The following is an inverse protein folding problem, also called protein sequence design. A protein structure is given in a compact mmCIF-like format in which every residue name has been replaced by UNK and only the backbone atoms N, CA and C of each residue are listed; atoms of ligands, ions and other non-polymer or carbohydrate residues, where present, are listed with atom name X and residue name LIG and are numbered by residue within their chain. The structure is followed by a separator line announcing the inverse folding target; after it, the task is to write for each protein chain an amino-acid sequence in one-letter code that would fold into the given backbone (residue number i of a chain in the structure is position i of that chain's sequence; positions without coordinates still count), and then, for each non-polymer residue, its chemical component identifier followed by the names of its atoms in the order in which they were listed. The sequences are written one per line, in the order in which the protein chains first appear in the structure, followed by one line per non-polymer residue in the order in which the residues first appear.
data_IF_931211888313
#
_entry.id   IF_931211888313
#
_cell.length_a   1.000
_cell.length_b   1.000
_cell.length_c   1.000
_cell.angle_alpha   90.00
_cell.angle_beta   90.00
_cell.angle_gamma   90.00
#
_symmetry.space_group_name_H-M   'P 1'
#
loop_
_entity.id
_entity.type
_entity.pdbx_description
1 polymer ?
#
# COMPACT_ATOMS: atom_id res chain seq x y z
N UNK A 1 -4.31 -6.75 -4.90
CA UNK A 1 -3.43 -8.35 -4.39
C UNK A 1 -4.74 -9.45 -3.68
N UNK A 2 -4.58 -8.79 -1.89
CA UNK A 2 -5.25 -9.67 -1.37
C UNK A 2 -6.87 -10.80 -1.38
N UNK A 3 -7.60 -9.87 -2.39
CA UNK A 3 -9.06 -10.42 -2.97
C UNK A 3 -8.57 -11.49 -3.96
N UNK A 4 -7.64 -11.19 -4.86
CA UNK A 4 -7.36 -11.97 -6.18
C UNK A 4 -6.62 -13.75 -5.20
N UNK A 5 -5.78 -13.24 -4.18
CA UNK A 5 -5.29 -14.34 -3.84
C UNK A 5 -6.38 -15.72 -2.69
N UNK A 6 -7.27 -14.81 -2.27
CA UNK A 6 -8.43 -15.27 -2.34
C UNK A 6 -9.61 -16.08 -2.75
N UNK A 7 -9.10 -15.85 -4.31
CA UNK A 7 -10.27 -16.26 -5.02
C UNK A 7 -11.89 -15.62 -5.12
N UNK A 8 -11.77 -14.62 -4.73
CA UNK A 8 -12.97 -13.76 -5.06
C UNK A 8 -12.75 -12.73 -6.48
N UNK A 9 -13.68 -12.90 -7.38
CA UNK A 9 -14.06 -11.94 -8.29
C UNK A 9 -14.49 -11.07 -8.19
N UNK A 10 -13.89 -9.76 -8.76
CA UNK A 10 -14.67 -8.37 -8.71
C UNK A 10 -14.02 -7.34 -9.82
N UNK A 11 -14.90 -6.20 -10.09
CA UNK A 11 -14.55 -5.43 -11.23
C UNK A 11 -13.65 -4.32 -10.65
N UNK A 12 -12.81 -3.52 -11.12
CA UNK A 12 -12.05 -2.38 -10.45
C UNK A 12 -12.40 -1.37 -11.54
N UNK A 13 -12.48 0.12 -10.42
CA UNK A 13 -13.86 1.07 -11.75
C UNK A 13 -12.46 2.37 -11.06
N UNK A 14 -12.13 2.74 -11.72
CA UNK A 14 -11.46 4.27 -10.83
C UNK A 14 -12.65 5.32 -10.17
N UNK A 15 -11.79 5.54 -8.85
CA UNK A 15 -12.66 6.43 -7.87
C UNK A 15 -12.01 7.36 -7.35
N UNK A 16 -12.45 8.39 -6.65
CA UNK A 16 -11.56 9.40 -5.60
C UNK A 16 -12.54 9.07 -4.37
N UNK A 17 -11.57 9.88 -3.44
CA UNK A 17 -11.56 9.75 -1.88
C UNK A 17 -12.92 10.30 -0.97
N UNK A 18 -13.44 11.00 -2.21
CA UNK A 18 -14.88 11.68 -1.62
C UNK A 18 -16.00 10.54 -2.23
N UNK A 19 -15.93 9.66 -2.59
CA UNK A 19 -16.98 8.68 -3.31
C UNK A 19 -16.82 7.69 -2.19
N UNK A 20 -15.72 7.73 -1.03
CA UNK A 20 -15.44 6.54 0.08
C UNK A 20 -16.61 6.80 1.02
N UNK A 21 -17.18 5.61 1.90
CA UNK A 21 -17.98 5.99 3.13
C UNK A 21 -16.86 6.54 3.97
N UNK A 22 -15.82 6.35 4.37
CA UNK A 22 -14.82 6.61 5.14
C UNK A 22 -13.93 7.51 4.60
N UNK A 23 -14.06 8.31 3.57
CA UNK A 23 -13.12 9.30 2.87
C UNK A 23 -11.73 8.78 2.23
N UNK A 24 -11.57 7.29 2.57
CA UNK A 24 -10.33 6.93 1.89
C UNK A 24 -10.74 5.86 0.93
N UNK A 25 -9.83 5.25 0.18
CA UNK A 25 -9.74 3.99 -1.31
C UNK A 25 -9.12 3.28 -0.23
N UNK A 26 -9.28 1.73 -0.62
CA UNK A 26 -10.51 1.29 -1.13
C UNK A 26 -11.73 1.16 -0.82
N UNK A 27 -12.50 0.90 -1.05
CA UNK A 27 -13.98 0.00 -0.59
C UNK A 27 -14.63 -0.49 -1.85
N UNK A 28 -15.46 -1.63 -1.52
CA UNK A 28 -15.57 -2.56 -1.94
C UNK A 28 -17.63 -2.65 -2.39
N UNK A 29 -18.14 -2.45 -3.47
CA UNK A 29 -19.80 -2.47 -3.20
C UNK A 29 -20.31 -4.03 -3.94
N UNK A 30 -20.82 -4.81 -3.02
CA UNK A 30 -21.61 -6.29 -3.52
C UNK A 30 -22.19 -6.08 -4.43
N UNK A 31 -22.31 -7.48 -5.10
CA UNK A 31 -23.10 -7.11 -6.58
C UNK A 31 -24.84 -7.51 -6.20
N UNK A 32 -25.20 -8.23 -5.08
CA UNK A 32 -26.89 -8.69 -4.73
C UNK A 32 -27.08 -9.00 -3.42
N UNK A 33 -28.31 -9.32 -3.09
CA UNK A 33 -29.52 -8.51 -3.50
C UNK A 33 -30.11 -7.53 -2.45
N UNK A 34 -31.00 -7.10 -2.63
CA UNK A 34 -31.52 -5.43 -2.39
C UNK A 34 -31.91 -5.30 -1.15
N UNK A 35 -30.45 -4.65 -0.57
CA UNK A 35 -30.41 -4.07 1.44
C UNK A 35 -29.79 -2.96 0.76
N UNK A 36 -30.09 -1.87 1.65
CA UNK A 36 -29.19 -0.45 1.36
C UNK A 36 -27.88 -1.02 0.84
N UNK A 37 -27.20 -0.95 -0.50
CA UNK A 37 -25.80 -1.19 -0.99
C UNK A 37 -24.92 -0.25 0.05
N UNK A 38 -24.40 -1.30 1.00
CA UNK A 38 -23.60 -0.65 2.15
C UNK A 38 -22.37 -1.28 1.72
N UNK A 39 -21.25 0.31 1.67
CA UNK A 39 -20.52 0.12 1.15
C UNK A 39 -19.40 -0.57 1.64
N UNK A 40 -18.57 -1.52 1.94
CA UNK A 40 -17.31 -2.21 2.48
C UNK A 40 -16.51 -1.02 2.14
N UNK A 41 -16.13 -0.87 3.49
CA UNK A 41 -14.65 -0.17 3.81
C UNK A 41 -13.49 -1.13 3.79
N UNK A 42 -12.17 -0.09 3.59
CA UNK A 42 -10.93 -1.48 3.46
C UNK A 42 -10.84 -1.89 4.92
N UNK A 43 -10.93 -0.85 5.97
CA UNK A 43 -11.12 -1.88 6.91
C UNK A 43 -11.80 -2.94 7.58
N UNK A 44 -13.12 -3.34 6.64
CA UNK A 44 -13.72 -4.49 6.93
C UNK A 44 -13.53 -5.48 5.90
N UNK A 45 -12.85 -5.13 4.76
CA UNK A 45 -12.50 -5.97 3.13
C UNK A 45 -12.29 -7.47 3.99
N UNK A 46 -11.40 -7.75 4.68
CA UNK A 46 -11.07 -8.82 4.95
C UNK A 46 -12.05 -9.89 5.81
N UNK A 47 -12.28 -9.15 6.82
CA UNK A 47 -13.58 -9.53 7.26
C UNK A 47 -14.76 -10.16 6.36
N UNK A 48 -15.12 -9.29 5.18
CA UNK A 48 -16.28 -9.48 4.41
C UNK A 48 -15.72 -10.37 3.44
N UNK A 49 -14.04 -10.90 2.77
CA UNK A 49 -13.75 -11.50 2.28
C UNK A 49 -13.50 -12.96 2.91
N UNK A 50 -13.31 -13.42 4.07
CA UNK A 50 -13.16 -14.62 4.74
C UNK A 50 -14.85 -15.02 4.73
N UNK A 51 -15.73 -14.00 4.89
CA UNK A 51 -17.44 -14.66 5.28
C UNK A 51 -17.47 -15.14 4.11
N UNK A 52 -17.08 -14.52 2.77
CA UNK A 52 -17.40 -14.79 1.32
C UNK A 52 -16.89 -16.12 1.13
N UNK A 53 -15.80 -16.16 1.15
CA UNK A 53 -14.77 -17.25 0.64
C UNK A 53 -14.79 -18.90 1.75
N UNK A 54 -15.50 -18.26 2.97
CA UNK A 54 -15.15 -19.63 4.33
C UNK A 54 -13.58 -19.67 4.31
N UNK A 55 -12.62 -18.97 4.11
CA UNK A 55 -11.58 -19.46 4.53
C UNK A 55 -11.07 -19.18 6.13
N UNK A 56 -10.76 -19.95 6.29
CA UNK A 56 -10.51 -19.53 8.11
C UNK A 56 -9.18 -18.60 8.50
N UNK A 57 -9.23 -17.67 9.52
CA UNK A 57 -9.21 -16.68 10.15
C UNK A 57 -7.99 -16.70 10.58
N UNK A 58 -6.79 -17.59 10.45
CA UNK A 58 -5.68 -17.77 10.76
C UNK A 58 -4.55 -17.00 10.81
N UNK A 59 -4.78 -15.84 10.13
CA UNK A 59 -3.82 -14.43 10.32
C UNK A 59 -3.73 -13.59 11.41
N UNK A 60 -4.77 -13.72 11.81
CA UNK A 60 -5.35 -12.65 13.14
C UNK A 60 -4.61 -13.35 14.84
N UNK A 61 -4.52 -14.66 14.37
CA UNK A 61 -4.02 -15.68 15.54
C UNK A 61 -2.47 -15.56 15.87
N UNK A 62 -1.60 -15.11 15.32
CA UNK A 62 -0.27 -14.72 15.38
C UNK A 62 0.04 -13.69 16.12
N UNK A 63 0.32 -13.47 17.06
CA UNK A 63 0.92 -11.96 17.94
C UNK A 63 1.53 -11.22 17.23
N UNK A 64 2.40 -11.99 16.29
CA UNK A 64 3.77 -11.06 15.41
C UNK A 64 3.21 -10.55 14.09
N UNK A 65 2.02 -10.85 13.76
CA UNK A 65 1.08 -10.44 12.84
C UNK A 65 1.14 -8.65 13.03
N UNK A 66 0.84 -8.39 13.88
CA UNK A 66 -0.12 -6.80 14.35
C UNK A 66 1.73 -6.22 14.57
N UNK A 67 2.92 -6.93 14.75
CA UNK A 67 3.88 -5.84 15.47
C UNK A 67 4.72 -5.86 13.87
N UNK A 68 4.68 -6.58 12.86
CA UNK A 68 5.04 -6.33 11.60
C UNK A 68 4.37 -5.81 10.82
N UNK A 69 2.56 -5.62 10.44
CA UNK A 69 2.08 -4.84 10.15
C UNK A 69 2.24 -3.48 10.45
N UNK A 70 2.48 -3.28 12.13
CA UNK A 70 3.21 -2.00 12.51
C UNK A 70 4.29 -1.66 11.30
N UNK A 71 5.35 -2.18 11.00
CA UNK A 71 6.63 -1.41 10.82
C UNK A 71 6.19 -0.96 8.93
N UNK A 72 5.11 -1.44 8.53
CA UNK A 72 4.49 -1.54 7.49
C UNK A 72 3.16 0.03 7.24
N UNK A 73 2.93 0.03 8.45
CA UNK A 73 1.39 1.34 8.31
C UNK A 73 2.47 2.26 9.25
N UNK A 74 3.62 2.33 9.62
CA UNK A 74 4.62 3.02 10.03
C UNK A 74 5.80 3.48 9.64
N UNK A 75 6.93 2.25 9.41
CA UNK A 75 8.11 2.94 8.80
C UNK A 75 7.88 2.93 7.68
N UNK A 76 7.50 2.22 6.67
CA UNK A 76 7.62 2.22 5.21
C UNK A 76 6.72 3.30 4.23
N UNK A 77 5.62 3.26 5.19
CA UNK A 77 4.43 4.15 4.78
C UNK A 77 4.92 5.58 5.05
N UNK A 78 5.39 6.13 5.90
CA UNK A 78 6.25 7.47 6.47
C UNK A 78 7.30 7.82 4.89
N UNK A 79 8.03 6.58 4.86
CA UNK A 79 9.16 6.61 4.19
C UNK A 79 8.51 7.06 2.34
N UNK A 80 7.75 6.19 2.48
CA UNK A 80 6.54 5.81 1.07
C UNK A 80 5.74 7.43 1.02
N UNK A 81 4.80 8.12 1.76
CA UNK A 81 4.53 8.76 1.83
C UNK A 81 5.74 10.43 1.45
N UNK A 82 6.98 10.29 1.93
CA UNK A 82 7.89 11.04 1.92
C UNK A 82 8.65 11.31 0.17
N UNK A 83 8.17 9.99 -0.04
CA UNK A 83 8.92 9.76 -1.56
C UNK A 83 8.05 10.19 -2.40
N UNK A 84 6.80 9.89 -2.34
CA UNK A 84 5.83 10.04 -3.38
C UNK A 84 5.15 11.43 -3.74
N UNK A 85 5.13 12.62 -2.32
CA UNK A 85 4.30 13.61 -2.48
C UNK A 85 5.62 14.48 -1.69
N UNK A 86 6.44 14.60 -0.93
CA UNK A 86 7.36 15.53 -0.28
C UNK A 86 8.57 15.81 -1.50
N UNK A 87 9.21 14.34 -2.02
CA UNK A 87 10.41 14.62 -3.05
C UNK A 87 9.67 14.97 -4.55
N UNK A 88 10.46 16.61 -4.69
CA UNK A 88 9.78 17.40 -5.68
C UNK A 88 9.88 16.27 -7.35
N UNK A 89 10.80 16.11 -7.42
CA UNK A 89 11.19 15.40 -9.08
C UNK A 89 9.85 14.46 -8.83
N UNK A 90 9.34 13.04 -7.59
CA UNK A 90 8.90 12.07 -8.26
C UNK A 90 7.50 12.97 -7.61
N UNK A 91 7.24 14.22 -7.27
CA UNK A 91 6.07 14.93 -7.09
C UNK A 91 5.27 14.77 -8.40
N UNK A 92 6.24 15.73 -9.01
CA UNK A 92 6.20 15.94 -10.56
C UNK A 92 5.90 15.23 -11.72
N UNK A 93 6.81 13.45 -11.77
CA UNK A 93 6.56 12.84 -12.55
C UNK A 93 5.58 12.16 -12.47
N UNK A 94 5.07 11.65 -11.05
CA UNK A 94 4.55 10.29 -10.32
C UNK A 94 3.28 11.09 -9.97
N UNK A 95 3.27 11.48 -8.92
CA UNK A 95 2.43 12.04 -7.91
C UNK A 95 1.20 12.98 -9.22
N UNK A 96 1.63 13.92 -9.57
CA UNK A 96 0.81 14.72 -10.47
C UNK A 96 0.21 14.32 -11.52
N UNK A 97 0.96 13.22 -11.80
CA UNK A 97 0.42 12.49 -13.40
C UNK A 97 -1.00 11.69 -12.94
N UNK A 98 -0.76 10.96 -11.20
CA UNK A 98 -1.54 10.02 -11.11
C UNK A 98 -2.99 10.20 -9.99
N UNK A 99 -2.63 11.60 -9.44
CA UNK A 99 -3.49 12.14 -8.66
C UNK A 99 -4.09 13.77 -8.76
N UNK A 100 -3.42 14.27 -9.95
CA UNK A 100 -3.61 15.88 -10.03
C UNK A 100 -4.42 15.90 -11.28
N UNK A 101 -3.50 15.52 -12.46
CA UNK A 101 -4.14 15.65 -14.22
C UNK A 101 -4.96 14.67 -14.26
N UNK A 102 -5.14 13.36 -13.48
CA UNK A 102 -6.10 12.76 -14.12
C UNK A 102 -7.59 13.35 -13.17
N UNK A 103 -7.23 14.26 -12.83
CA UNK A 103 -8.64 15.00 -11.73
C UNK A 103 -9.16 16.10 -12.33
N UNK A 104 -8.74 16.72 -12.67
CA UNK A 104 -9.20 18.66 -13.39
C UNK A 104 -8.31 18.40 -14.82
N UNK A 105 -8.77 19.17 -15.42
CA UNK A 105 -8.35 20.00 -16.38
C UNK A 105 -7.80 21.42 -16.35
N UNK A 106 -8.20 22.06 -15.33
CA UNK A 106 -8.58 23.55 -14.68
C UNK A 106 -6.45 23.60 -13.77
N UNK A 107 -5.91 24.45 -14.58
CA UNK A 107 -4.67 24.84 -13.45
C UNK A 107 -4.67 25.12 -12.06
N UNK A 108 -5.74 26.03 -11.89
CA UNK A 108 -5.88 26.70 -10.47
C UNK A 108 -6.39 25.36 -9.39
N UNK A 109 -7.43 24.16 -10.01
CA UNK A 109 -7.95 23.31 -9.25
C UNK A 109 -6.37 22.09 -9.18
N UNK A 110 -5.72 22.12 -10.48
CA UNK A 110 -4.45 21.09 -10.11
C UNK A 110 -3.52 22.00 -9.14
N UNK A 111 -2.86 23.30 -9.29
CA UNK A 111 -2.38 23.28 -8.32
C UNK A 111 -2.98 23.73 -6.73
N UNK A 112 -4.03 23.94 -6.00
CA UNK A 112 -4.63 23.83 -5.09
C UNK A 112 -4.72 22.42 -4.44
N UNK A 113 -5.06 21.02 -5.06
CA UNK A 113 -4.84 19.81 -5.30
C UNK A 113 -3.37 19.67 -4.78
N UNK A 114 -2.21 19.88 -5.37
CA UNK A 114 -1.32 19.66 -5.58
C UNK A 114 -1.07 20.05 -4.21
N UNK A 115 -0.90 21.24 -3.95
CA UNK A 115 -0.57 21.56 -2.25
C UNK A 115 -1.06 20.76 -1.07
N UNK A 116 -2.76 20.60 -1.33
CA UNK A 116 -3.45 19.88 -0.08
C UNK A 116 -2.66 18.24 -0.01
N UNK A 117 -2.39 17.96 -1.24
CA UNK A 117 -1.81 16.48 -1.13
C UNK A 117 -0.22 16.90 -0.42
N UNK A 118 0.76 17.83 -0.87
CA UNK A 118 1.70 17.72 -0.04
C UNK A 118 1.28 18.22 1.17
N UNK A 119 0.42 19.18 1.75
CA UNK A 119 0.26 19.23 3.04
C UNK A 119 -0.38 18.08 4.28
N UNK A 120 -1.75 16.98 3.48
CA UNK A 120 -1.96 16.41 4.29
C UNK A 120 -0.60 15.24 4.41
N UNK A 121 0.29 15.18 3.60
CA UNK A 121 1.51 14.01 3.65
C UNK A 121 2.25 14.60 4.65
N UNK A 122 2.69 15.93 4.66
CA UNK A 122 3.23 16.89 5.48
C UNK A 122 2.61 16.59 7.25
N UNK A 123 1.34 16.53 7.74
CA UNK A 123 0.86 16.42 8.49
C UNK A 123 0.86 15.26 9.33
N UNK A 124 0.69 14.26 8.08
CA UNK A 124 1.02 13.01 8.90
C UNK A 124 1.96 12.43 9.51
N UNK A 125 3.35 12.83 8.07
CA UNK A 125 4.72 12.63 8.54
C UNK A 125 4.81 13.85 10.53
N UNK A 126 4.15 14.33 10.07
CA UNK A 126 4.60 15.60 11.76
C UNK A 126 3.56 14.88 13.09
N UNK A 127 2.61 13.84 12.82
CA UNK A 127 2.27 13.33 13.74
C UNK A 127 2.81 12.54 14.36
N UNK A 128 3.44 11.90 14.26
CA UNK A 128 4.79 11.02 14.51
C UNK A 128 6.16 11.64 14.61
N UNK A 129 6.61 12.71 14.07
CA UNK A 129 7.80 13.33 14.51
C UNK A 129 7.96 14.88 14.41
N UNK A 130 8.90 15.14 15.00
CA UNK A 130 8.83 16.79 15.43
C UNK A 130 9.47 17.42 13.94
N UNK A 131 10.18 16.66 13.14
CA UNK A 131 10.53 17.38 11.91
C UNK A 131 10.58 16.32 10.75
N UNK A 132 10.50 16.32 9.60
CA UNK A 132 10.69 15.50 8.90
C UNK A 132 12.34 15.35 7.98
N UNK A 133 12.93 14.08 8.38
CA UNK A 133 14.02 14.23 7.92
C UNK A 133 14.39 12.61 6.89
N UNK A 134 14.36 13.14 5.41
CA UNK A 134 14.14 12.09 4.70
C UNK A 134 15.03 11.35 5.07
N UNK A 135 16.36 11.52 5.50
CA UNK A 135 17.55 10.01 5.79
C UNK A 135 16.87 9.46 7.01
N UNK A 136 16.66 10.07 7.78
CA UNK A 136 15.79 8.94 8.82
C UNK A 136 14.84 8.28 8.02
N UNK A 137 14.12 8.76 7.69
CA UNK A 137 12.69 7.97 7.47
C UNK A 137 13.07 7.08 6.04
N UNK A 138 14.09 6.92 5.22
CA UNK A 138 15.12 5.84 4.46
C UNK A 138 15.83 4.72 5.65
N UNK A 139 16.62 5.33 6.37
CA UNK A 139 16.84 4.53 6.98
C UNK A 139 15.70 3.41 8.44
N UNK A 140 14.65 3.96 8.26
CA UNK A 140 13.83 3.27 9.19
C UNK A 140 13.09 2.46 8.25
N UNK A 141 12.52 2.78 7.20
CA UNK A 141 12.51 1.98 6.44
C UNK A 141 13.02 0.52 5.72
N UNK A 142 14.56 1.14 5.83
CA UNK A 142 15.47 -0.19 5.33
C UNK A 142 15.86 -1.23 6.32
N UNK A 143 15.25 -0.68 8.20
CA UNK A 143 15.45 -1.31 8.79
C UNK A 143 14.30 -2.35 8.96
N UNK A 144 13.19 -1.72 8.37
CA UNK A 144 11.81 -2.70 8.30
C UNK A 144 11.95 -3.46 7.37
N UNK A 145 12.47 -3.34 6.11
CA UNK A 145 12.95 -4.14 5.00
C UNK A 145 13.56 -5.48 5.11
N UNK A 146 14.73 -4.94 6.11
CA UNK A 146 15.37 -6.25 6.70
C UNK A 146 14.92 -7.31 7.89
N UNK A 147 13.94 -6.58 8.51
CA UNK A 147 13.54 -6.85 9.38
C UNK A 147 12.49 -8.17 8.92
N UNK A 148 12.23 -7.45 7.70
CA UNK A 148 10.97 -8.04 6.59
C UNK A 148 11.81 -9.67 6.11
N UNK A 149 12.55 -8.96 5.68
CA UNK A 149 13.68 -9.83 5.00
C UNK A 149 13.79 -11.51 6.15
N UNK A 150 14.35 -10.84 7.23
CA UNK A 150 14.52 -12.09 8.14
C UNK A 150 13.23 -12.34 8.40
N UNK A 151 12.01 -12.12 8.81
CA UNK A 151 10.60 -12.84 8.98
C UNK A 151 10.58 -13.83 7.56
N UNK A 152 10.73 -12.88 6.36
CA UNK A 152 10.37 -14.40 5.41
C UNK A 152 11.38 -15.19 5.35
N UNK A 153 12.47 -15.14 6.10
CA UNK A 153 13.62 -15.75 5.74
C UNK A 153 13.98 -16.79 4.13
N UNK A 154 13.66 -18.24 4.27
CA UNK A 154 13.56 -19.21 3.26
C UNK A 154 12.02 -19.75 2.84
N UNK A 155 11.07 -18.68 3.54
CA UNK A 155 9.95 -19.35 3.08
C UNK A 155 9.32 -18.39 1.87
N UNK A 156 8.15 -19.44 1.35
CA UNK A 156 7.54 -18.75 0.13
C UNK A 156 6.98 -17.88 0.42
N UNK A 157 6.04 -17.58 1.65
CA UNK A 157 5.30 -16.83 1.70
C UNK A 157 5.33 -16.37 3.22
N UNK A 158 4.82 -15.11 3.79
CA UNK A 158 5.37 -14.89 4.80
C UNK A 158 4.74 -16.04 6.06
N UNK A 159 4.88 -15.56 7.24
CA UNK A 159 4.12 -17.11 8.13
C UNK A 159 4.07 -18.33 7.62
N UNK A 160 4.88 -18.74 6.99
CA UNK A 160 4.92 -20.39 6.06
C UNK A 160 3.91 -20.73 6.01
N UNK A 161 2.86 -20.03 4.99
CA UNK A 161 1.89 -20.72 5.02
C UNK A 161 1.59 -21.07 2.88
N UNK A 162 0.97 -21.82 2.89
CA UNK A 162 0.71 -22.55 1.80
C UNK A 162 0.47 -21.74 0.18
N UNK A 163 -0.67 -20.74 1.04
CA UNK A 163 -1.28 -19.58 0.23
C UNK A 163 -0.53 -18.35 0.29
N UNK A 164 -0.54 -17.07 -0.64
CA UNK A 164 -0.28 -15.87 0.10
C UNK A 164 -1.69 -15.05 0.49
N UNK A 165 -1.24 -14.50 2.02
CA UNK A 165 -2.37 -14.00 2.94
C UNK A 165 -2.22 -12.07 2.80
N UNK A 166 -2.98 -11.98 3.64
CA UNK A 166 -3.71 -10.37 3.94
C UNK A 166 -2.47 -9.66 4.00
N UNK A 167 -1.10 -10.72 4.60
CA UNK A 167 0.22 -9.84 4.92
C UNK A 167 0.90 -9.77 4.07
N UNK A 168 0.99 -10.95 3.13
CA UNK A 168 2.10 -11.11 1.93
C UNK A 168 1.15 -9.88 1.28
N UNK A 169 0.02 -9.79 0.75
CA UNK A 169 -0.72 -8.32 -0.20
C UNK A 169 -0.29 -6.84 0.38
N UNK A 170 -0.46 -6.91 2.02
CA UNK A 170 0.09 -5.70 2.26
C UNK A 170 1.82 -5.20 2.15
N UNK A 171 3.03 -6.44 2.12
CA UNK A 171 4.21 -5.86 1.76
C UNK A 171 4.01 -5.94 -0.30
N UNK A 172 3.24 -6.80 -0.60
CA UNK A 172 3.28 -6.52 -2.23
C UNK A 172 2.87 -4.95 -2.35
N UNK A 173 1.67 -5.06 -1.84
CA UNK A 173 1.49 -3.39 -2.27
C UNK A 173 2.30 -1.82 -2.30
N UNK A 174 3.55 -2.21 -1.27
CA UNK A 174 4.35 -1.10 -1.24
C UNK A 174 5.68 -1.70 -2.17
N UNK A 175 6.36 -3.43 -2.63
CA UNK A 175 6.83 -4.02 -2.82
C UNK A 175 7.11 -3.52 -4.57
N UNK A 176 5.46 -4.07 -4.83
CA UNK A 176 5.31 -3.86 -6.47
C UNK A 176 5.83 -2.33 -6.73
N UNK A 177 5.00 -1.75 -6.27
CA UNK A 177 5.44 -0.58 -7.04
C UNK A 177 6.52 0.54 -6.37
N UNK A 178 7.24 -0.22 -5.70
CA UNK A 178 8.58 0.06 -5.49
C UNK A 178 9.76 -0.08 -7.06
N UNK A 179 9.32 -1.54 -6.79
CA UNK A 179 10.44 -2.30 -8.12
C UNK A 179 9.54 -2.00 -9.54
N UNK A 180 8.42 -1.57 -9.39
CA UNK A 180 8.07 -1.39 -10.73
C UNK A 180 8.29 0.04 -11.70
N UNK A 181 8.47 -0.22 -12.89
CA UNK A 181 9.51 0.61 -13.91
C UNK A 181 8.32 1.74 -14.26
N UNK A 182 7.30 1.26 -14.75
CA UNK A 182 6.10 1.36 -15.00
C UNK A 182 5.52 3.13 -13.91
N UNK A 183 6.17 3.13 -12.73
CA UNK A 183 6.13 3.91 -12.16
C UNK A 183 6.51 5.18 -12.82
N UNK A 184 7.76 5.37 -12.96
CA UNK A 184 8.60 6.23 -13.71
C UNK A 184 9.15 7.64 -13.07
N UNK A 185 9.91 6.42 -11.52
CA UNK A 185 10.39 7.49 -10.42
C UNK A 185 11.50 8.02 -10.86
N UNK A 186 11.64 9.07 -10.31
CA UNK A 186 13.33 9.70 -10.60
C UNK A 186 14.04 9.54 -9.77
N UNK A 187 13.89 9.63 -8.47
CA UNK A 187 14.47 9.13 -7.03
C UNK A 187 13.94 8.21 -6.37
N UNK A 188 14.63 6.77 -6.21
CA UNK A 188 13.72 5.70 -5.25
C UNK A 188 14.66 5.10 -5.25
N UNK A 189 15.49 6.22 -3.49
CA UNK A 189 15.83 5.56 -2.77
C UNK A 189 15.32 3.63 -2.14
N UNK A 190 13.93 4.23 -1.56
CA UNK A 190 13.55 2.68 -1.47
C UNK A 190 13.57 1.42 -2.17
N UNK A 191 13.30 1.58 -3.59
CA UNK A 191 13.39 0.67 -4.20
C UNK A 191 14.78 -0.09 -4.58
N UNK A 192 15.72 0.67 -3.99
CA UNK A 192 17.26 0.36 -4.18
C UNK A 192 17.73 -0.37 -2.87
N UNK A 193 17.16 0.06 -1.93
CA UNK A 193 17.02 -0.59 -0.11
C UNK A 193 15.84 -1.70 -0.56
N UNK A 194 15.38 -1.54 -1.37
CA UNK A 194 14.56 -3.43 -1.26
C UNK A 194 15.24 -4.24 -1.89
N UNK A 195 16.09 -3.57 -2.84
CA UNK A 195 17.00 -4.38 -4.17
C UNK A 195 18.01 -5.04 -3.01
N UNK A 196 17.88 -4.40 -2.34
CA UNK A 196 19.12 -5.18 -1.32
C UNK A 196 18.73 -7.09 -0.69
N UNK A 197 17.46 -7.05 -0.98
CA UNK A 197 17.36 -8.10 0.16
C UNK A 197 16.38 -9.17 -0.89
N UNK A 198 16.85 -9.88 -1.43
CA UNK A 198 17.17 -10.88 -2.66
C UNK A 198 15.48 -11.56 -2.68
N UNK A 199 15.53 -12.46 -1.41
CA UNK A 199 13.79 -13.05 -0.99
C UNK A 199 12.66 -12.05 -0.70
N UNK A 200 13.18 -10.99 -0.70
CA UNK A 200 11.75 -9.82 -0.47
C UNK A 200 11.29 -9.38 -2.43
N UNK A 201 12.75 -9.36 -3.10
CA UNK A 201 11.90 -9.02 -4.65
C UNK A 201 11.55 -10.60 -4.94
N UNK A 202 11.82 -11.79 -4.65
CA UNK A 202 11.95 -12.85 -4.89
C UNK A 202 10.45 -13.30 -4.89
N UNK A 203 9.16 -12.38 -3.52
CA UNK A 203 8.49 -12.86 -3.49
C UNK A 203 7.49 -12.27 -3.87
N UNK A 204 8.20 -10.39 -4.27
CA UNK A 204 7.19 -9.83 -5.43
C UNK A 204 6.89 -11.00 -6.87
N UNK A 205 7.68 -11.04 -7.25
CA UNK A 205 7.83 -11.57 -8.46
C UNK A 205 7.17 -12.81 -8.62
N UNK A 206 7.27 -13.64 -7.61
CA UNK A 206 6.27 -14.86 -6.54
C UNK A 206 4.53 -14.40 -6.90
N UNK A 207 4.14 -13.02 -6.61
CA UNK A 207 2.89 -12.71 -6.02
C UNK A 207 2.67 -11.94 -7.23
N UNK A 208 3.69 -11.72 -8.25
CA UNK A 208 3.18 -10.98 -9.68
C UNK A 208 2.01 -11.95 -10.51
N UNK A 209 2.41 -13.53 -10.42
CA UNK A 209 1.89 -14.70 -11.16
C UNK A 209 0.59 -15.02 -10.96
N UNK A 210 -0.12 -14.44 -9.77
CA UNK A 210 -1.03 -14.27 -9.42
C UNK A 210 -2.39 -13.23 -10.34
N UNK A 211 -1.73 -12.11 -11.30
CA UNK A 211 -2.34 -11.13 -11.78
C UNK A 211 -2.16 -11.63 -13.37
#
# INVERSE_FOLDING_TARGET
AYLKFVGVDFDLVPSNNHASPTGALPFLLPALPPGPETPIPSGKLQKWAIEQVHCEEEQQLNPRFNVYSSLLDHRIRNAWLYLLYLNHENFEAVTRRLYVDSTSSNFAVRAALSSQLQQAARDELLKSSQFIDASALEAEAAEAFEALSTLLGDHVHFFNRPNPGLFDASVFAYTHLLLDQGMGWKYNRLGQLLSRHDNLVQHQARLLKFF
#
